data_IF_595006900905
#
_entry.id   IF_595006900905
#
_cell.length_a   1.000
_cell.length_b   1.000
_cell.length_c   1.000
_cell.angle_alpha   90.00
_cell.angle_beta   90.00
_cell.angle_gamma   90.00
#
_symmetry.space_group_name_H-M   'P 1'
#
loop_
_entity.id
_entity.type
_entity.pdbx_description
1 polymer ?
#
# COMPACT_ATOMS: atom_id res chain seq x y z
N UNK A 1 26.13 -5.53 2.19
CA UNK A 1 24.82 -4.80 2.83
C UNK A 1 24.09 -3.67 2.58
N UNK A 2 22.97 -3.73 2.30
CA UNK A 2 22.31 -2.19 2.01
C UNK A 2 21.41 -1.88 3.18
N UNK A 3 21.80 -0.73 3.27
CA UNK A 3 20.47 -0.20 4.35
C UNK A 3 19.63 0.33 3.88
N UNK A 4 18.02 0.43 3.81
CA UNK A 4 16.87 1.11 3.72
C UNK A 4 16.37 1.81 5.07
N UNK A 5 16.17 3.48 4.82
CA UNK A 5 15.71 4.40 5.89
C UNK A 5 14.28 4.91 5.41
N UNK A 6 13.24 4.58 6.28
CA UNK A 6 12.23 5.45 5.83
C UNK A 6 10.80 4.95 6.31
N UNK A 7 9.72 4.99 6.11
CA UNK A 7 8.71 5.00 6.59
C UNK A 7 8.15 3.30 6.36
N UNK A 8 7.25 2.72 7.65
CA UNK A 8 6.37 1.44 7.28
C UNK A 8 4.70 2.16 7.48
N UNK A 9 3.98 1.14 6.56
CA UNK A 9 2.78 1.37 7.28
C UNK A 9 2.10 0.17 6.97
N UNK A 10 0.47 0.26 7.58
CA UNK A 10 -0.34 -0.75 7.32
C UNK A 10 -1.40 -0.21 6.14
N UNK A 11 -1.26 -0.68 4.63
CA UNK A 11 -2.05 -0.40 3.65
C UNK A 11 -3.50 -1.05 3.71
N UNK A 12 -4.54 -0.11 3.71
CA UNK A 12 -6.00 -0.35 3.54
C UNK A 12 -5.93 0.06 1.73
N UNK A 13 -6.36 -1.21 1.45
CA UNK A 13 -6.54 -1.27 -0.20
C UNK A 13 -7.82 -1.75 -0.58
N UNK A 14 -8.85 -0.10 -0.43
CA UNK A 14 -10.52 -0.39 -1.73
C UNK A 14 -10.28 -0.87 -2.44
N UNK A 15 -11.38 -1.83 -3.38
CA UNK A 15 -11.67 -1.82 -4.44
C UNK A 15 -12.90 -1.10 -4.43
N UNK A 16 -12.86 0.33 -5.64
CA UNK A 16 -14.35 0.77 -5.78
C UNK A 16 -14.53 0.45 -6.99
N UNK A 17 -15.88 0.62 -7.48
CA UNK A 17 -15.80 0.93 -8.81
C UNK A 17 -15.55 1.98 -9.92
N UNK A 18 -15.55 3.03 -9.41
CA UNK A 18 -14.81 4.12 -9.66
C UNK A 18 -14.42 5.34 -8.48
N UNK A 19 -13.33 6.00 -8.84
CA UNK A 19 -12.54 6.50 -7.63
C UNK A 19 -13.39 8.01 -7.64
N UNK A 20 -13.78 8.19 -6.05
CA UNK A 20 -15.03 9.00 -5.37
C UNK A 20 -14.02 10.43 -6.20
N UNK A 21 -14.73 11.29 -6.97
CA UNK A 21 -15.19 13.01 -7.19
C UNK A 21 -14.69 13.91 -5.59
N UNK A 22 -14.58 15.00 -6.13
CA UNK A 22 -14.49 15.79 -4.95
C UNK A 22 -16.17 15.94 -4.53
N UNK A 23 -16.13 15.80 -3.51
CA UNK A 23 -17.61 16.35 -2.43
C UNK A 23 -18.35 14.60 -2.81
N UNK A 24 -17.76 13.31 -3.09
CA UNK A 24 -18.96 12.51 -3.70
C UNK A 24 -18.10 11.06 -2.64
N UNK A 25 -19.28 10.12 -2.45
CA UNK A 25 -18.94 8.71 -1.96
C UNK A 25 -19.07 7.95 -2.46
N UNK A 26 -18.41 6.81 -2.64
CA UNK A 26 -18.72 5.58 -3.50
C UNK A 26 -18.46 4.86 -2.85
N UNK A 27 -18.96 3.40 -3.10
CA UNK A 27 -19.10 2.31 -2.20
C UNK A 27 -18.17 1.00 -2.04
N UNK A 28 -17.29 0.48 -1.38
CA UNK A 28 -16.24 -0.22 -1.74
C UNK A 28 -17.03 -2.00 -2.00
N UNK A 29 -16.36 -2.45 -3.19
CA UNK A 29 -16.87 -3.61 -3.17
C UNK A 29 -15.75 -5.39 -2.99
N UNK A 30 -14.50 -4.72 -2.10
CA UNK A 30 -13.78 -5.48 -1.66
C UNK A 30 -12.85 -4.47 -0.71
N UNK A 31 -12.31 -5.58 0.31
CA UNK A 31 -11.21 -4.38 1.32
C UNK A 31 -10.37 -5.69 1.71
N UNK A 32 -9.10 -4.97 1.40
CA UNK A 32 -7.83 -5.94 1.73
C UNK A 32 -7.00 -4.79 2.89
N UNK A 33 -6.15 -5.33 3.84
CA UNK A 33 -4.92 -5.27 4.21
C UNK A 33 -3.77 -5.99 4.28
N UNK A 34 -3.34 -5.05 4.08
CA UNK A 34 -1.57 -5.54 3.80
C UNK A 34 -0.30 -4.50 4.56
N UNK A 35 0.89 -5.16 4.57
CA UNK A 35 1.90 -4.30 5.43
C UNK A 35 2.45 -3.57 4.05
N UNK A 36 3.03 -2.18 4.24
CA UNK A 36 3.58 -1.57 2.79
C UNK A 36 3.90 -0.13 3.82
N UNK A 37 4.59 0.76 2.73
CA UNK A 37 5.34 2.05 2.80
C UNK A 37 6.63 1.84 2.09
N UNK A 38 7.15 2.64 1.40
CA UNK A 38 7.94 2.87 0.71
C UNK A 38 9.13 2.14 1.01
N UNK A 39 9.82 2.71 2.08
CA UNK A 39 11.09 1.66 2.61
C UNK A 39 10.79 -0.02 3.16
N UNK A 40 9.23 -0.15 3.22
CA UNK A 40 8.94 -1.66 3.46
C UNK A 40 9.28 -2.62 2.44
N UNK A 41 8.22 -1.69 1.56
CA UNK A 41 8.35 -2.39 0.28
C UNK A 41 9.79 -2.83 -0.29
N UNK A 42 10.29 -1.54 -0.67
CA UNK A 42 11.99 -1.37 -1.06
C UNK A 42 12.83 -2.82 -0.47
N UNK A 43 12.62 -2.93 1.21
CA UNK A 43 13.18 -3.64 1.79
C UNK A 43 12.90 -5.31 0.95
N UNK A 44 12.10 -5.12 1.33
CA UNK A 44 10.94 -6.66 1.11
C UNK A 44 11.51 -7.13 -0.23
N UNK A 45 11.68 -6.11 -0.92
CA UNK A 45 11.91 -6.48 -2.26
C UNK A 45 12.99 -6.78 -2.94
N UNK A 46 14.06 -5.96 -2.17
CA UNK A 46 15.76 -6.50 -1.86
C UNK A 46 15.98 -8.06 -1.61
N UNK A 47 15.30 -8.15 -0.07
CA UNK A 47 15.17 -9.68 0.33
C UNK A 47 14.53 -10.49 -0.51
N UNK A 48 13.87 -10.35 -1.56
CA UNK A 48 12.76 -11.44 -2.83
C UNK A 48 14.25 -11.47 -3.50
N UNK A 49 14.96 -10.78 -4.11
CA UNK A 49 15.93 -10.66 -5.25
C UNK A 49 16.99 -10.83 -4.88
N UNK A 50 17.64 -11.19 -3.89
CA UNK A 50 19.14 -11.60 -2.91
C UNK A 50 20.04 -10.42 -3.26
#
# INVERSE_FOLDING_TARGET
MIAVVGHTAIDHLFRVPKLPGRHNSTYITDHKVYFGGGAANIAAGIAVLG
#
